data_IF_441723721804
#
_entry.id   IF_441723721804
#
_cell.length_a   1.000
_cell.length_b   1.000
_cell.length_c   1.000
_cell.angle_alpha   90.00
_cell.angle_beta   90.00
_cell.angle_gamma   90.00
#
_symmetry.space_group_name_H-M   'P 1'
#
loop_
_entity.id
_entity.type
_entity.pdbx_description
1 polymer ?
#
# COMPACT_ATOMS: atom_id res chain seq x y z
N UNK A 1 12.00 -7.20 26.67
CA UNK A 1 10.94 -6.30 25.86
C UNK A 1 9.62 -6.97 26.32
N UNK A 2 8.86 -6.16 27.12
CA UNK A 2 7.32 -6.05 27.35
C UNK A 2 6.04 -5.48 26.73
N UNK A 3 5.26 -6.39 25.71
CA UNK A 3 4.46 -5.36 24.94
C UNK A 3 3.25 -5.34 26.19
N UNK A 4 2.50 -4.14 26.20
CA UNK A 4 1.28 -4.04 27.24
C UNK A 4 -0.03 -3.62 26.67
N UNK A 5 -0.81 -4.06 27.21
CA UNK A 5 -2.58 -3.72 26.80
C UNK A 5 -2.79 -2.55 27.76
N UNK A 6 -3.24 -1.34 27.33
CA UNK A 6 -3.47 -0.11 28.20
C UNK A 6 -5.56 -0.28 27.87
N UNK A 7 -6.27 -0.67 29.11
CA UNK A 7 -7.72 -0.33 29.29
C UNK A 7 -7.80 1.44 29.27
N UNK A 8 -8.58 1.74 28.06
CA UNK A 8 -9.00 3.20 28.15
C UNK A 8 -10.35 2.97 29.19
N UNK A 9 -10.42 4.65 29.26
CA UNK A 9 -11.59 4.88 30.81
C UNK A 9 -13.23 4.86 29.64
N UNK A 10 -13.22 5.00 28.47
CA UNK A 10 -14.17 5.06 27.71
C UNK A 10 -14.77 3.51 26.91
N UNK A 11 -13.33 2.38 27.54
CA UNK A 11 -13.85 1.45 26.63
C UNK A 11 -12.92 1.07 25.73
N UNK A 12 -12.58 -0.40 25.45
CA UNK A 12 -11.40 -0.56 24.64
C UNK A 12 -10.24 -0.38 24.82
N UNK A 13 -9.19 -0.60 24.29
CA UNK A 13 -7.66 -1.32 24.31
C UNK A 13 -6.81 -0.74 23.68
N UNK A 14 -5.59 -0.34 24.46
CA UNK A 14 -4.68 0.07 23.37
C UNK A 14 -3.42 -1.14 23.78
N UNK A 15 -3.00 -1.74 22.81
CA UNK A 15 -1.66 -2.84 22.72
C UNK A 15 -0.09 -1.76 22.44
N UNK A 16 0.23 -1.77 23.53
CA UNK A 16 1.73 -1.08 23.01
C UNK A 16 3.02 -1.84 22.46
N UNK A 17 3.39 -1.72 21.88
CA UNK A 17 4.27 -3.52 21.53
C UNK A 17 5.62 -2.24 21.14
N UNK A 18 6.92 -2.63 21.72
CA UNK A 18 7.67 -1.77 21.26
C UNK A 18 8.67 -2.11 19.61
N UNK A 19 8.90 -1.40 19.01
CA UNK A 19 9.80 -2.01 18.01
C UNK A 19 8.99 -1.75 16.71
N UNK A 20 8.19 -0.95 16.49
CA UNK A 20 7.30 -0.18 15.06
C UNK A 20 8.09 0.20 14.11
N UNK A 21 9.14 0.22 13.88
CA UNK A 21 10.25 0.72 13.29
C UNK A 21 10.59 -0.19 12.18
N UNK A 22 10.15 -1.31 11.79
CA UNK A 22 10.46 -2.84 11.29
C UNK A 22 9.33 -3.42 10.67
N UNK A 23 8.02 -2.76 10.78
CA UNK A 23 6.84 -3.80 9.84
C UNK A 23 7.17 -3.85 8.78
N UNK A 24 7.86 -4.86 8.72
CA UNK A 24 8.03 -5.54 7.01
C UNK A 24 7.15 -5.80 6.49
N UNK A 25 7.09 -5.46 5.17
CA UNK A 25 5.64 -5.71 4.45
C UNK A 25 6.15 -7.11 3.78
N UNK A 26 6.68 -8.06 4.43
CA UNK A 26 7.47 -9.54 3.72
C UNK A 26 6.24 -10.74 3.73
N UNK A 27 5.28 -10.38 3.48
CA UNK A 27 3.85 -11.25 3.45
C UNK A 27 3.35 -11.16 2.06
N UNK A 28 3.48 -10.17 1.36
CA UNK A 28 2.31 -9.05 0.46
C UNK A 28 2.84 -9.66 -0.73
N UNK A 29 2.86 -10.66 -1.92
CA UNK A 29 3.10 -10.34 -3.11
C UNK A 29 3.10 -9.48 -4.17
N UNK A 30 3.96 -9.74 -4.84
CA UNK A 30 4.20 -7.60 -5.54
C UNK A 30 2.81 -7.48 -6.32
N UNK A 31 2.36 -8.79 -6.84
CA UNK A 31 0.43 -8.42 -7.49
C UNK A 31 -0.66 -8.39 -6.96
N UNK A 32 -0.22 -8.91 -5.47
CA UNK A 32 -1.24 -7.80 -4.68
C UNK A 32 -0.95 -6.93 -3.91
N UNK A 33 0.00 -6.48 -3.73
CA UNK A 33 0.61 -4.56 -3.14
C UNK A 33 -0.60 -3.71 -3.95
N UNK A 34 -0.77 -3.95 -5.42
CA UNK A 34 -2.09 -2.59 -5.10
C UNK A 34 -3.13 -3.00 -4.96
N UNK A 35 -3.33 -3.79 -4.28
CA UNK A 35 -4.99 -4.03 -3.63
C UNK A 35 -4.92 -3.54 -1.94
N UNK A 36 -3.64 -3.35 -1.78
CA UNK A 36 -3.45 -2.31 -0.04
C UNK A 36 -3.30 -0.92 -0.41
N UNK A 37 -3.58 -0.36 -1.08
CA UNK A 37 -3.11 0.73 -1.83
C UNK A 37 -4.96 1.48 -2.39
N UNK A 38 -5.94 2.12 -1.08
CA UNK A 38 -7.24 2.29 -2.09
C UNK A 38 -7.66 3.24 -2.90
N UNK A 39 -6.69 3.98 -3.16
CA UNK A 39 -6.45 4.89 -3.97
C UNK A 39 -6.22 4.38 -5.77
N UNK A 40 -5.11 3.00 -5.05
CA UNK A 40 -5.38 2.09 -6.81
C UNK A 40 -6.26 1.19 -7.02
N UNK A 41 -6.78 0.79 -6.15
CA UNK A 41 -8.17 -0.14 -6.04
C UNK A 41 -9.07 -0.39 -7.50
N UNK A 42 -9.48 1.55 -7.67
CA UNK A 42 -10.63 1.32 -8.81
C UNK A 42 -10.17 1.18 -10.17
N UNK A 43 -8.79 1.12 -10.26
CA UNK A 43 -7.75 1.44 -11.69
C UNK A 43 -7.19 -0.24 -11.78
N UNK A 44 -7.32 -0.92 -10.67
CA UNK A 44 -6.88 -2.22 -10.38
C UNK A 44 -7.88 -2.95 -12.01
N UNK A 45 -7.56 -4.00 -12.84
CA UNK A 45 -8.01 -4.61 -13.86
C UNK A 45 -8.18 -3.75 -15.00
N UNK A 46 -8.07 -2.32 -15.01
CA UNK A 46 -8.42 -1.58 -16.50
C UNK A 46 -7.08 -1.27 -16.98
N UNK A 47 -5.55 -2.02 -16.84
CA UNK A 47 -4.81 -1.96 -17.47
C UNK A 47 -4.76 -2.81 -18.99
N UNK A 48 -4.21 -2.46 -19.90
CA UNK A 48 -3.96 -2.84 -20.92
C UNK A 48 -3.18 -4.47 -20.79
N UNK A 49 -2.50 -4.29 -19.88
CA UNK A 49 -1.73 -6.15 -19.50
C UNK A 49 -2.23 -6.76 -18.50
N UNK A 50 -2.72 -7.80 -18.12
CA UNK A 50 -3.30 -8.53 -16.80
C UNK A 50 -1.90 -8.38 -16.05
N UNK A 51 -0.63 -8.39 -16.15
CA UNK A 51 0.66 -8.72 -15.50
C UNK A 51 0.67 -7.20 -15.06
N UNK A 52 0.08 -6.55 -15.39
CA UNK A 52 1.04 -4.79 -14.89
C UNK A 52 1.32 -4.85 -13.86
N UNK A 53 2.84 -4.64 -13.80
CA UNK A 53 3.18 -3.68 -12.17
C UNK A 53 2.67 -2.68 -11.33
N UNK A 54 2.12 -1.85 -12.49
CA UNK A 54 1.64 -0.72 -12.88
C UNK A 54 2.94 0.71 -12.49
N UNK A 55 3.87 0.41 -12.98
CA UNK A 55 5.21 1.43 -12.70
C UNK A 55 5.81 2.03 -14.11
N UNK A 56 5.72 1.25 -15.34
CA UNK A 56 6.48 1.55 -16.36
C UNK A 56 5.61 0.62 -17.71
N UNK A 57 3.99 0.07 -17.12
CA UNK A 57 3.78 -0.40 -18.43
C UNK A 57 2.85 0.58 -19.63
N UNK A 58 2.81 0.44 -20.57
CA UNK A 58 2.12 1.16 -21.79
C UNK A 58 0.57 0.74 -21.12
N UNK A 59 -0.08 1.62 -21.15
CA UNK A 59 -1.99 1.64 -20.99
C UNK A 59 -1.57 1.36 -19.70
N UNK A 60 -0.76 1.73 -18.62
CA UNK A 60 -1.41 1.44 -17.59
C UNK A 60 -2.70 2.25 -16.71
N UNK A 61 -3.89 1.85 -16.18
CA UNK A 61 -4.52 3.06 -15.50
C UNK A 61 -4.44 3.44 -14.49
N UNK A 62 -3.32 2.67 -14.01
CA UNK A 62 -2.73 3.41 -12.58
C UNK A 62 -1.99 5.01 -12.84
N UNK A 63 -0.80 4.50 -13.93
CA UNK A 63 -0.37 5.82 -14.08
C UNK A 63 -1.06 6.61 -15.05
N UNK A 64 -1.57 6.54 -16.06
CA UNK A 64 -3.04 7.58 -16.22
C UNK A 64 -3.94 7.81 -15.20
N UNK A 65 -3.94 7.69 -14.04
CA UNK A 65 -5.18 7.99 -12.85
C UNK A 65 -3.84 8.81 -12.39
N UNK A 66 -2.72 8.76 -11.97
CA UNK A 66 -1.52 9.46 -11.99
C UNK A 66 -1.20 11.26 -12.30
N UNK A 67 -1.20 10.37 -13.42
CA UNK A 67 -0.96 11.56 -14.59
C UNK A 67 -2.57 12.81 -14.97
N UNK A 68 -3.51 12.18 -14.50
CA UNK A 68 -4.81 13.07 -14.90
C UNK A 68 -5.25 13.30 -12.76
N UNK A 69 -4.27 13.02 -11.94
CA UNK A 69 -4.07 13.89 -10.54
C UNK A 69 -5.47 13.26 -9.74
N UNK A 70 -5.82 12.11 -10.49
CA UNK A 70 -7.02 11.23 -9.52
C UNK A 70 -6.22 10.37 -8.31
N UNK A 71 -4.99 9.85 -8.43
CA UNK A 71 -3.94 9.64 -7.54
C UNK A 71 -3.07 10.33 -6.74
N UNK A 72 -2.42 11.00 -5.90
CA UNK A 72 -1.80 11.61 -5.27
C UNK A 72 -0.74 10.93 -5.54
N UNK A 73 0.46 11.73 -6.59
CA UNK A 73 1.91 11.37 -6.61
C UNK A 73 2.98 10.84 -5.75
N UNK A 74 2.40 11.66 -4.36
CA UNK A 74 3.53 11.02 -3.43
C UNK A 74 2.74 9.74 -2.88
N UNK A 75 1.38 9.38 -2.96
CA UNK A 75 0.72 8.24 -2.79
C UNK A 75 1.19 6.54 -3.59
N UNK A 76 1.41 6.85 -4.86
CA UNK A 76 2.17 6.64 -6.17
C UNK A 76 3.80 6.13 -5.96
N UNK A 77 4.73 7.20 -5.17
CA UNK A 77 5.54 7.36 -5.18
C UNK A 77 6.17 6.02 -3.68
N UNK A 78 4.81 6.49 -2.80
CA UNK A 78 5.18 5.55 -1.33
C UNK A 78 4.73 3.71 -2.36
N UNK A 79 3.63 3.43 -2.96
CA UNK A 79 3.32 1.92 -4.13
C UNK A 79 5.11 1.39 -4.77
N UNK A 80 5.90 2.57 -5.67
CA UNK A 80 6.81 2.36 -5.79
C UNK A 80 7.84 1.95 -4.73
N UNK A 81 7.95 2.53 -4.02
CA UNK A 81 9.11 2.28 -2.43
C UNK A 81 8.85 0.82 -2.22
N UNK A 82 7.46 0.40 -1.81
CA UNK A 82 7.03 -0.43 -1.60
C UNK A 82 7.08 -1.54 -1.98
N UNK A 83 7.10 -1.38 -3.18
CA UNK A 83 7.21 -2.50 -4.58
C UNK A 83 8.74 -3.00 -4.62
N UNK A 84 9.73 -1.96 -4.28
CA UNK A 84 11.15 -2.36 -4.87
C UNK A 84 11.52 -2.47 -3.41
N UNK A 85 11.19 -2.51 -2.34
CA UNK A 85 11.43 -3.38 -1.22
C UNK A 85 11.24 -5.23 -1.14
N UNK A 86 10.05 -5.22 -1.94
CA UNK A 86 9.31 -6.72 -1.64
C UNK A 86 10.13 -7.72 -2.50
#
# INVERSE_FOLDING_TARGET
MSSRLIELSGGGRVADTPGFSDVGVGSVEAGSLGGCFPELRPFLGRCHFNDCTHVHEPGCAVVAAVAAGHIRQERYASYQTILEEL
#
